data_IF_095418345377
#
_entry.id   IF_095418345377
#
_cell.length_a   1.000
_cell.length_b   1.000
_cell.length_c   1.000
_cell.angle_alpha   90.00
_cell.angle_beta   90.00
_cell.angle_gamma   90.00
#
_symmetry.space_group_name_H-M   'P 1'
#
loop_
_entity.id
_entity.type
_entity.pdbx_description
1 polymer ?
#
# COMPACT_ATOMS: atom_id res chain seq x y z
N UNK A 1 -5.79 -13.74 6.57
CA UNK A 1 -5.56 -12.46 6.37
C UNK A 1 -5.43 -11.19 7.21
N UNK A 2 -5.28 -11.80 8.80
CA UNK A 2 -5.62 -11.53 10.46
C UNK A 2 -4.74 -9.97 9.98
N UNK A 3 -3.97 -9.61 9.63
CA UNK A 3 -2.76 -8.41 9.86
C UNK A 3 -3.32 -7.08 9.00
N UNK A 4 -4.08 -7.77 7.77
CA UNK A 4 -4.81 -6.66 7.46
C UNK A 4 -6.14 -6.16 7.75
N UNK A 5 -6.95 -6.83 8.79
CA UNK A 5 -7.93 -6.93 9.71
C UNK A 5 -7.70 -5.56 10.97
N UNK A 6 -5.82 -6.54 11.33
CA UNK A 6 -5.61 -5.77 12.12
C UNK A 6 -5.60 -4.65 12.15
N UNK A 7 -4.88 -4.22 10.75
CA UNK A 7 -4.48 -2.60 10.53
C UNK A 7 -5.26 -1.87 9.82
N UNK A 8 -6.34 -2.66 9.58
CA UNK A 8 -7.44 -1.57 8.97
C UNK A 8 -7.30 -0.16 9.53
N UNK A 9 -7.51 0.67 10.86
CA UNK A 9 -7.29 1.63 10.67
C UNK A 9 -6.32 2.25 10.53
N UNK A 10 -5.34 1.49 10.59
CA UNK A 10 -3.82 2.55 9.79
C UNK A 10 -3.91 2.66 8.34
N UNK A 11 -4.55 1.59 7.73
CA UNK A 11 -4.09 1.73 6.16
C UNK A 11 -5.35 2.71 5.66
N UNK A 12 -6.57 2.61 6.08
CA UNK A 12 -7.81 3.24 5.87
C UNK A 12 -7.28 4.99 5.94
N UNK A 13 -6.21 5.12 7.33
CA UNK A 13 -5.84 6.21 7.67
C UNK A 13 -4.57 6.87 6.55
N UNK A 14 -3.92 5.94 6.41
CA UNK A 14 -2.83 6.20 5.42
C UNK A 14 -2.87 6.25 3.99
N UNK A 15 -4.28 5.62 3.32
CA UNK A 15 -4.45 5.82 1.85
C UNK A 15 -5.78 6.71 1.54
N UNK A 16 -6.84 7.30 2.87
CA UNK A 16 -7.43 8.79 2.50
C UNK A 16 -6.53 9.71 2.85
N UNK A 17 -4.92 9.90 3.76
CA UNK A 17 -4.52 10.75 3.42
C UNK A 17 -4.33 12.21 2.64
N UNK A 18 -4.90 13.11 2.02
CA UNK A 18 -4.44 13.46 0.89
C UNK A 18 -3.23 14.46 1.19
N UNK A 19 -2.69 14.86 2.34
CA UNK A 19 -1.71 15.73 2.65
C UNK A 19 -0.22 14.58 2.39
N UNK A 20 0.52 15.35 1.90
CA UNK A 20 1.98 14.46 1.53
C UNK A 20 2.87 14.39 2.83
N UNK A 21 2.79 15.53 3.26
CA UNK A 21 3.27 15.70 4.37
C UNK A 21 2.67 14.73 5.88
N UNK A 22 1.87 14.85 6.41
CA UNK A 22 0.85 14.04 6.96
C UNK A 22 1.23 12.26 7.07
N UNK A 23 1.12 12.14 5.47
CA UNK A 23 1.61 10.70 5.13
C UNK A 23 2.64 10.46 5.27
N UNK A 24 3.75 11.39 5.08
CA UNK A 24 5.29 10.48 5.43
C UNK A 24 5.68 10.74 6.87
N UNK A 25 4.82 11.50 7.73
CA UNK A 25 5.30 11.27 9.12
C UNK A 25 4.66 9.76 9.30
N UNK A 26 3.44 9.67 8.93
CA UNK A 26 2.71 8.61 9.34
C UNK A 26 3.45 6.99 8.73
N UNK A 27 4.13 7.30 7.64
CA UNK A 27 4.52 6.25 7.39
C UNK A 27 6.24 6.28 7.91
N UNK A 28 6.87 7.13 8.10
CA UNK A 28 8.37 7.52 9.08
C UNK A 28 7.77 6.98 10.59
N UNK A 29 6.92 6.92 10.89
CA UNK A 29 6.12 6.18 12.39
C UNK A 29 5.51 5.15 12.25
N UNK A 30 5.50 4.72 11.14
CA UNK A 30 4.84 2.82 11.14
C UNK A 30 5.26 1.94 11.89
N UNK A 31 5.27 1.15 12.37
CA UNK A 31 5.62 0.21 13.20
C UNK A 31 5.69 -1.24 11.80
N UNK A 32 6.93 -2.15 12.25
CA UNK A 32 6.66 -3.65 11.50
C UNK A 32 5.55 -3.78 11.14
N UNK A 33 3.92 -4.43 11.82
CA UNK A 33 3.51 -4.79 11.42
C UNK A 33 2.65 -4.23 10.49
N UNK A 34 2.72 -2.76 11.10
CA UNK A 34 1.66 -1.89 9.61
C UNK A 34 2.42 -1.79 8.12
N UNK A 35 3.60 -1.89 8.46
CA UNK A 35 4.66 -1.86 7.22
C UNK A 35 3.96 -3.02 6.62
N UNK A 36 4.27 -4.12 7.05
CA UNK A 36 3.91 -5.71 6.65
C UNK A 36 2.70 -5.52 5.98
N UNK A 37 1.31 -4.65 6.45
CA UNK A 37 0.23 -4.62 6.11
C UNK A 37 0.14 -4.32 4.72
N UNK A 38 0.88 -3.36 4.55
CA UNK A 38 0.83 -2.54 3.21
C UNK A 38 1.20 -3.47 2.13
N UNK A 39 2.70 -4.23 2.38
CA UNK A 39 3.35 -5.62 1.44
C UNK A 39 2.36 -6.51 1.40
N UNK A 40 1.45 -6.97 2.55
CA UNK A 40 0.72 -7.99 2.08
C UNK A 40 -0.45 -7.35 1.09
N UNK A 41 -1.32 -6.25 1.70
CA UNK A 41 -2.11 -6.02 0.65
C UNK A 41 -1.14 -5.77 -0.95
N UNK A 42 -0.09 -4.98 -0.84
CA UNK A 42 0.63 -4.84 -2.66
C UNK A 42 0.86 -6.54 -3.14
N UNK A 43 0.92 -7.22 -1.93
CA UNK A 43 1.38 -8.88 -2.93
C UNK A 43 0.01 -9.42 -2.75
N UNK A 44 -1.66 -9.43 -2.15
CA UNK A 44 -1.80 -9.54 -3.17
C UNK A 44 -2.89 -9.05 -4.54
N UNK A 45 -2.40 -7.89 -4.60
CA UNK A 45 -2.93 -6.98 -5.97
C UNK A 45 -2.09 -7.65 -6.71
N UNK A 46 -0.57 -8.20 -6.86
CA UNK A 46 0.34 -8.78 -7.52
C UNK A 46 0.23 -10.00 -7.97
N UNK A 47 -0.51 -10.65 -7.21
CA UNK A 47 -1.00 -12.05 -7.74
C UNK A 47 -2.40 -11.84 -7.83
N UNK A 48 -3.08 -10.96 -8.39
CA UNK A 48 -4.40 -11.21 -8.78
C UNK A 48 -5.34 -11.42 -7.99
N UNK A 49 -5.30 -11.36 -6.93
CA UNK A 49 -6.33 -11.97 -5.77
C UNK A 49 -6.90 -11.56 -5.45
N UNK A 50 -6.91 -10.03 -5.82
CA UNK A 50 -8.51 -8.94 -5.71
C UNK A 50 -9.13 -8.72 -7.10
N UNK A 51 -10.50 -8.60 -7.07
CA UNK A 51 -11.07 -7.92 -8.53
C UNK A 51 -10.44 -6.24 -7.90
N UNK A 52 -9.90 -6.20 -9.31
CA UNK A 52 -9.30 -4.37 -9.66
C UNK A 52 -10.22 -4.21 -10.89
N UNK A 53 -10.29 -3.07 -10.99
CA UNK A 53 -11.11 -2.63 -12.49
C UNK A 53 -9.86 -2.13 -13.43
N UNK A 54 -9.94 -2.64 -14.43
CA UNK A 54 -9.25 -2.16 -15.59
C UNK A 54 -8.21 -0.55 -15.31
N UNK A 55 -9.14 0.24 -14.96
CA UNK A 55 -8.46 1.49 -14.88
C UNK A 55 -7.30 1.70 -13.60
N UNK A 56 -7.64 1.54 -12.50
CA UNK A 56 -6.66 0.88 -11.65
C UNK A 56 -5.62 0.29 -11.79
N UNK A 57 -5.86 -0.79 -12.49
CA UNK A 57 -4.85 -1.71 -12.53
C UNK A 57 -3.82 -1.03 -13.49
N UNK A 58 -4.76 -0.07 -14.88
CA UNK A 58 -3.56 0.69 -15.53
C UNK A 58 -2.87 1.91 -14.93
N UNK A 59 -3.29 2.29 -14.24
CA UNK A 59 -2.67 3.20 -12.99
C UNK A 59 -1.47 2.94 -12.57
N UNK A 60 -1.60 1.25 -11.46
CA UNK A 60 -1.30 0.81 -10.99
C UNK A 60 0.25 0.46 -11.62
N UNK A 61 0.27 -0.10 -12.95
CA UNK A 61 1.09 -0.26 -13.57
C UNK A 61 2.74 0.09 -13.83
N UNK A 62 2.09 1.49 -13.66
CA UNK A 62 2.90 2.87 -13.99
C UNK A 62 3.85 2.65 -12.72
N UNK A 63 3.54 2.36 -10.87
CA UNK A 63 4.07 2.11 -10.35
C UNK A 63 4.82 0.75 -10.02
N UNK A 64 5.29 -0.45 -10.86
CA UNK A 64 5.19 -1.78 -11.22
C UNK A 64 6.28 -1.70 -10.40
N UNK A 65 7.72 -1.14 -10.30
CA UNK A 65 9.13 -1.11 -10.18
C UNK A 65 8.59 -1.31 -8.15
N UNK A 66 8.00 -0.27 -7.88
CA UNK A 66 7.72 0.33 -6.46
C UNK A 66 6.61 -0.83 -5.57
N UNK A 67 5.86 -1.13 -6.72
CA UNK A 67 4.55 -2.62 -5.89
C UNK A 67 5.33 -3.52 -5.68
N UNK A 68 6.42 -4.35 -6.88
CA UNK A 68 7.31 -5.27 -6.43
C UNK A 68 7.91 -5.12 -5.16
N UNK A 69 8.73 -3.84 -5.21
CA UNK A 69 9.54 -3.62 -3.77
C UNK A 69 9.08 -3.73 -2.92
N UNK A 70 8.05 -3.06 -2.67
CA UNK A 70 7.09 -3.17 -1.39
C UNK A 70 6.64 -4.53 -0.74
N UNK A 71 6.08 -5.24 -2.09
CA UNK A 71 5.80 -6.64 -1.57
C UNK A 71 6.73 -7.61 -1.39
N UNK A 72 8.00 -7.40 -1.65
CA UNK A 72 9.22 -8.40 -1.38
C UNK A 72 9.36 -8.19 0.47
N UNK A 73 9.18 -9.64 0.50
CA UNK A 73 9.25 -9.59 2.16
C UNK A 73 10.71 -9.62 2.30
N UNK A 74 11.36 -10.46 1.51
CA UNK A 74 12.50 -10.03 1.87
C UNK A 74 13.62 -8.92 1.83
N UNK A 75 13.04 -7.93 1.25
CA UNK A 75 13.49 -6.25 1.06
C UNK A 75 12.84 -6.09 2.72
N UNK A 76 14.17 -5.29 3.30
CA UNK A 76 13.98 -4.87 4.90
C UNK A 76 12.79 -3.59 5.42
N UNK A 77 12.39 -3.83 6.87
CA UNK A 77 11.52 -2.72 6.52
C UNK A 77 11.97 -1.35 6.29
N UNK A 78 12.98 -0.79 6.55
CA UNK A 78 13.95 0.02 5.74
C UNK A 78 13.66 0.35 4.89
N UNK A 79 14.09 -0.26 3.70
CA UNK A 79 14.13 -0.44 2.03
C UNK A 79 12.52 -0.46 1.75
N UNK A 80 11.47 -1.32 2.48
CA UNK A 80 10.05 -0.89 1.90
C UNK A 80 9.57 0.49 2.42
N UNK A 81 10.05 1.13 3.49
CA UNK A 81 9.08 2.33 4.16
C UNK A 81 10.44 3.37 2.93
N UNK A 82 11.57 3.37 2.81
CA UNK A 82 11.92 4.48 1.97
C UNK A 82 11.33 4.68 0.68
N UNK A 83 11.01 3.18 0.18
CA UNK A 83 9.92 3.06 -1.52
C UNK A 83 9.24 4.08 -1.28
N UNK A 84 8.07 3.67 0.01
CA UNK A 84 6.73 4.12 -0.10
C UNK A 84 7.07 5.62 0.36
N UNK A 85 8.28 6.38 0.76
CA UNK A 85 8.35 7.50 0.98
C UNK A 85 8.06 8.44 0.44
N UNK A 86 8.69 7.46 -0.85
CA UNK A 86 8.79 8.56 -2.37
C UNK A 86 8.25 8.72 -2.82
N UNK A 87 6.84 7.92 -3.05
CA UNK A 87 5.19 7.97 -3.68
C UNK A 87 4.40 9.31 -3.05
N UNK A 88 5.18 10.29 -3.77
CA UNK A 88 4.95 11.71 -3.50
C UNK A 88 3.25 12.02 -4.29
N UNK A 89 2.94 11.59 -5.80
CA UNK A 89 1.90 11.48 -6.19
C UNK A 89 0.68 10.92 -6.05
N UNK A 90 -0.80 11.42 -6.08
CA UNK A 90 -1.79 10.37 -5.74
C UNK A 90 -2.13 9.26 -6.63
N UNK A 91 -1.52 9.22 -7.97
CA UNK A 91 -1.63 8.21 -8.64
C UNK A 91 -1.31 6.23 -7.81
N UNK A 92 -0.23 6.63 -7.16
CA UNK A 92 0.05 5.23 -6.26
C UNK A 92 -1.29 5.24 -5.18
N UNK A 93 -1.48 5.87 -4.24
CA UNK A 93 -1.75 5.94 -3.09
C UNK A 93 -3.51 5.89 -3.41
N UNK A 94 -4.03 6.25 -4.86
CA UNK A 94 -5.21 5.81 -5.07
C UNK A 94 -5.54 4.64 -5.42
N UNK A 95 -4.60 4.30 -6.73
CA UNK A 95 -4.66 2.60 -6.82
C UNK A 95 -4.51 1.45 -5.99
N UNK A 96 -3.57 2.12 -4.67
CA UNK A 96 -4.35 1.04 -3.29
C UNK A 96 -5.17 1.00 -2.54
N UNK A 97 -5.67 2.42 -2.53
CA UNK A 97 -6.71 2.82 -2.04
C UNK A 97 -8.02 2.07 -2.77
N UNK A 98 -7.87 2.24 -4.02
CA UNK A 98 -9.04 0.72 -4.64
C UNK A 98 -8.93 -0.35 -4.35
N UNK A 99 -7.72 -1.10 -4.38
CA UNK A 99 -7.65 -2.41 -3.47
C UNK A 99 -7.59 -2.65 -2.28
N UNK A 100 -7.27 -1.50 -1.32
CA UNK A 100 -7.94 -1.79 0.09
C UNK A 100 -9.66 -2.21 0.07
N UNK A 101 -10.20 -1.21 -0.84
CA UNK A 101 -11.66 -1.51 -0.37
C UNK A 101 -12.04 -2.85 -0.98
N UNK A 102 -11.41 -3.13 -1.99
CA UNK A 102 -11.66 -4.19 -2.49
C UNK A 102 -11.94 -5.69 -2.02
N UNK A 103 -10.37 -5.86 -1.02
CA UNK A 103 -10.04 -6.73 -0.58
C UNK A 103 -10.17 -6.67 1.02
N UNK A 104 -10.42 -5.28 1.86
CA UNK A 104 -10.20 -5.13 3.30
C UNK A 104 -11.76 -4.17 4.01
N UNK A 105 -12.95 -4.43 2.95
CA UNK A 105 -13.91 -3.35 2.87
C UNK A 105 -14.92 -4.32 2.81
N UNK A 106 -15.16 -5.56 2.33
CA UNK A 106 -16.34 -6.40 2.18
C UNK A 106 -16.93 -6.74 3.44
#
# INVERSE_FOLDING_TARGET
>A
MRRLRRQRPFLQSILKEANQKKRQKMLTHANADQINAVSEMVLNLLKKRVPIKPKTFDKLKRHKTVLREVGRRRNSLKRRREYLLKQTGRGFWSGLEDCFKACCVR
#
